data_IF_744675708869
#
_entry.id   IF_744675708869
#
_cell.length_a   1.000
_cell.length_b   1.000
_cell.length_c   1.000
_cell.angle_alpha   90.00
_cell.angle_beta   90.00
_cell.angle_gamma   90.00
#
_symmetry.space_group_name_H-M   'P 1'
#
loop_
_entity.id
_entity.type
_entity.pdbx_description
1 polymer ?
#
# COMPACT_ATOMS: atom_id res chain seq x y z
N UNK A 1 18.37 -6.32 -1.93
CA UNK A 1 19.56 -5.19 -1.93
C UNK A 1 20.77 -6.00 -1.61
N UNK A 2 20.76 -7.40 -0.43
CA UNK A 2 21.84 -7.96 -0.84
C UNK A 2 21.84 -9.10 -1.32
N UNK A 3 20.66 -9.50 -2.07
CA UNK A 3 20.97 -10.38 -3.08
C UNK A 3 21.03 -9.86 -4.56
N UNK A 4 20.98 -8.49 -4.96
CA UNK A 4 21.95 -7.68 -5.71
C UNK A 4 23.18 -7.09 -5.28
N UNK A 5 23.49 -7.05 -3.95
CA UNK A 5 24.84 -6.64 -3.96
C UNK A 5 25.85 -8.23 -3.98
N UNK A 6 25.36 -9.31 -3.49
CA UNK A 6 26.08 -10.37 -4.07
C UNK A 6 26.03 -10.83 -5.25
N UNK A 7 24.97 -11.00 -6.24
CA UNK A 7 25.25 -10.72 -7.82
C UNK A 7 26.32 -9.73 -8.27
N UNK A 8 26.55 -8.82 -7.98
CA UNK A 8 27.11 -7.78 -7.93
C UNK A 8 28.74 -8.39 -7.70
N UNK A 9 29.21 -9.00 -6.79
CA UNK A 9 30.35 -9.74 -6.23
C UNK A 9 30.58 -8.64 -5.08
N UNK A 10 30.31 -7.70 -5.00
CA UNK A 10 30.66 -6.93 -3.44
C UNK A 10 30.08 -7.22 -2.17
N UNK A 11 29.38 -8.63 -1.93
CA UNK A 11 29.00 -8.74 -0.82
C UNK A 11 29.59 -10.64 -0.45
N UNK A 12 30.51 -10.68 0.66
CA UNK A 12 31.79 -12.12 0.40
C UNK A 12 31.17 -12.91 1.79
N UNK A 13 29.37 -12.71 2.24
CA UNK A 13 29.58 -12.94 3.65
C UNK A 13 27.79 -14.08 3.25
N UNK A 14 27.60 -14.90 3.94
CA UNK A 14 26.07 -15.26 4.00
C UNK A 14 25.29 -14.00 3.86
N UNK A 15 24.37 -14.21 3.10
CA UNK A 15 22.95 -13.23 2.64
C UNK A 15 22.35 -13.11 4.53
N UNK A 16 22.34 -12.10 5.47
CA UNK A 16 21.67 -12.29 6.81
C UNK A 16 19.94 -12.12 6.67
N UNK A 17 19.96 -12.20 5.53
CA UNK A 17 18.25 -12.18 4.93
C UNK A 17 17.99 -13.85 4.76
N UNK A 18 18.69 -14.79 4.29
CA UNK A 18 18.46 -15.81 3.65
C UNK A 18 17.54 -16.44 4.47
N UNK A 19 17.52 -16.86 6.01
CA UNK A 19 16.27 -17.28 6.91
C UNK A 19 15.54 -16.50 6.86
N UNK A 20 14.94 -14.97 6.80
CA UNK A 20 14.15 -14.49 6.98
C UNK A 20 12.75 -14.75 6.22
N UNK A 21 11.88 -15.15 6.93
CA UNK A 21 10.51 -15.36 5.92
C UNK A 21 10.09 -14.26 4.96
N UNK A 22 9.78 -14.57 3.87
CA UNK A 22 9.03 -13.03 3.00
C UNK A 22 7.62 -12.97 3.80
N UNK A 23 7.94 -11.47 4.30
CA UNK A 23 6.31 -10.68 5.13
C UNK A 23 5.39 -11.12 3.72
N UNK A 24 4.28 -11.71 3.91
CA UNK A 24 3.41 -11.73 3.05
C UNK A 24 2.59 -10.93 3.18
N UNK A 25 2.66 -9.37 2.04
CA UNK A 25 1.63 -8.68 2.12
C UNK A 25 0.57 -9.40 1.63
N UNK A 26 -0.18 -8.30 2.89
CA UNK A 26 -2.16 -8.85 2.73
C UNK A 26 -2.53 -8.50 1.51
N UNK A 27 -3.16 -9.41 0.09
CA UNK A 27 -3.70 -8.77 -1.07
C UNK A 27 -4.88 -7.98 -1.12
N UNK A 28 -4.81 -6.65 -1.76
CA UNK A 28 -5.96 -5.81 -2.15
C UNK A 28 -6.93 -6.89 -2.11
N UNK A 29 -7.53 -6.25 -1.30
CA UNK A 29 -9.51 -6.72 -1.33
C UNK A 29 -10.23 -5.72 -2.06
N UNK A 30 -11.10 -6.31 -2.77
CA UNK A 30 -12.48 -4.81 -3.36
C UNK A 30 -13.13 -4.37 -1.81
N UNK A 31 -13.88 -3.18 -1.83
CA UNK A 31 -14.93 -3.08 -1.04
C UNK A 31 -16.22 -3.33 -1.04
N UNK A 32 -16.81 -3.89 -0.12
CA UNK A 32 -18.34 -3.77 -0.26
C UNK A 32 -18.92 -2.47 -0.75
N UNK A 33 -20.44 -2.40 -0.94
CA UNK A 33 -21.14 -1.32 -1.39
C UNK A 33 -21.36 -0.52 0.19
N UNK A 34 -21.58 -1.37 1.16
CA UNK A 34 -21.89 -1.20 2.38
C UNK A 34 -20.66 -0.37 3.41
N UNK A 35 -19.04 -1.09 3.20
CA UNK A 35 -17.59 -0.60 3.28
C UNK A 35 -17.89 1.08 2.56
N UNK A 36 -18.21 1.40 1.29
CA UNK A 36 -17.90 2.39 0.46
C UNK A 36 -18.35 3.59 1.37
N UNK A 37 -19.90 2.83 1.74
CA UNK A 37 -20.43 3.98 2.70
C UNK A 37 -20.34 4.50 3.33
N UNK A 38 -19.32 3.44 4.52
CA UNK A 38 -18.73 3.41 5.64
C UNK A 38 -17.37 4.74 5.49
N UNK A 39 -16.48 4.09 4.68
CA UNK A 39 -15.72 5.18 4.21
C UNK A 39 -15.72 6.73 3.81
N UNK A 40 -16.71 6.87 3.01
CA UNK A 40 -17.42 7.99 2.41
C UNK A 40 -17.65 9.02 3.80
N UNK A 41 -18.80 8.09 5.01
CA UNK A 41 -19.11 9.17 6.19
C UNK A 41 -18.20 9.23 6.85
N UNK A 42 -16.54 8.63 7.12
CA UNK A 42 -16.28 8.64 7.89
C UNK A 42 -14.91 9.83 7.05
N UNK A 43 -14.74 9.78 6.25
CA UNK A 43 -14.04 10.89 4.97
C UNK A 43 -14.79 12.14 6.06
N UNK A 44 -16.17 12.50 5.69
CA UNK A 44 -17.41 13.50 5.93
C UNK A 44 -16.74 14.19 7.69
N UNK A 45 -16.65 13.66 8.48
CA UNK A 45 -16.20 13.61 9.98
C UNK A 45 -15.10 14.22 9.95
N UNK A 46 -13.96 14.17 8.96
CA UNK A 46 -12.96 14.99 9.09
C UNK A 46 -12.50 16.18 8.75
N UNK A 47 -11.74 17.04 9.50
CA UNK A 47 -11.83 18.32 8.86
C UNK A 47 -10.34 18.77 7.66
N UNK A 48 -10.76 17.45 7.24
CA UNK A 48 -9.88 17.75 5.47
C UNK A 48 -11.34 17.70 4.94
N UNK A 49 -11.57 18.58 4.14
CA UNK A 49 -12.66 18.65 2.78
C UNK A 49 -12.00 18.04 1.61
N UNK A 50 -10.76 18.20 1.20
CA UNK A 50 -10.40 17.42 0.34
C UNK A 50 -10.69 15.69 0.61
N UNK A 51 -10.44 15.41 1.55
CA UNK A 51 -10.10 13.55 1.46
C UNK A 51 -11.59 12.75 1.19
N UNK A 52 -12.26 13.41 1.21
CA UNK A 52 -13.49 12.72 0.39
C UNK A 52 -13.73 13.00 -0.97
N UNK A 53 -13.14 13.86 -1.69
CA UNK A 53 -13.24 14.32 -3.10
C UNK A 53 -11.79 13.39 -3.50
N UNK A 54 -10.79 13.22 -3.27
CA UNK A 54 -9.86 11.92 -3.26
C UNK A 54 -9.97 10.55 -2.87
N UNK A 55 -11.33 10.50 -2.46
CA UNK A 55 -11.33 8.78 -2.21
C UNK A 55 -12.39 8.81 -3.07
N UNK A 56 -13.17 9.89 -3.29
CA UNK A 56 -14.46 9.48 -4.63
C UNK A 56 -14.11 9.68 -5.77
N UNK A 57 -12.79 10.02 -6.14
CA UNK A 57 -11.67 9.97 -8.11
C UNK A 57 -11.28 8.81 -7.41
N UNK A 58 -10.43 8.07 -6.48
CA UNK A 58 -10.26 6.73 -6.41
C UNK A 58 -10.95 6.04 -6.92
N UNK A 59 -12.15 5.83 -6.18
CA UNK A 59 -13.33 4.89 -6.34
C UNK A 59 -13.79 5.05 -8.17
N UNK A 60 -13.96 5.77 -8.24
CA UNK A 60 -14.68 6.39 -9.77
C UNK A 60 -13.50 5.59 -10.59
N UNK A 61 -11.91 6.12 -10.81
CA UNK A 61 -11.18 6.12 -11.43
C UNK A 61 -10.21 5.04 -11.41
N UNK A 62 -10.19 3.99 -10.27
CA UNK A 62 -9.03 3.27 -9.59
C UNK A 62 -7.74 3.47 -9.28
N UNK A 63 -7.47 5.09 -9.70
CA UNK A 63 -6.37 5.56 -9.11
C UNK A 63 -6.31 5.27 -8.12
N UNK A 64 -4.67 5.07 -7.87
CA UNK A 64 -4.14 4.73 -6.80
C UNK A 64 -3.85 5.93 -5.44
N UNK A 65 -3.38 5.94 -4.20
CA UNK A 65 -2.85 6.78 -3.64
C UNK A 65 -1.85 6.60 -3.61
N UNK A 66 -0.88 7.77 -4.11
CA UNK A 66 0.39 7.46 -3.76
C UNK A 66 0.42 8.99 -3.24
N UNK A 67 1.52 9.37 -1.62
CA UNK A 67 1.79 10.47 -0.99
C UNK A 67 2.64 10.79 -2.38
N UNK A 68 2.29 12.44 -2.40
CA UNK A 68 3.33 13.61 -2.95
C UNK A 68 3.27 14.10 -2.39
#
# INVERSE_FOLDING_TARGET
MFNELNHLGEWKGENPLKNMRPFRTEEMAWLTQEQIALLLAECKRHDHPDLEMVVRICLATGARWSEG
#
